data_IF_526145851848
#
_entry.id   IF_526145851848
#
_cell.length_a   1.000
_cell.length_b   1.000
_cell.length_c   1.000
_cell.angle_alpha   90.00
_cell.angle_beta   90.00
_cell.angle_gamma   90.00
#
_symmetry.space_group_name_H-M   'P 1'
#
loop_
_entity.id
_entity.type
_entity.pdbx_description
1 polymer ?
#
# COMPACT_ATOMS: atom_id res chain seq x y z
N UNK A 1 -15.98 18.45 -46.63
CA UNK A 1 -16.84 17.40 -46.61
C UNK A 1 -16.37 16.45 -45.23
N UNK A 2 -16.09 15.18 -45.52
CA UNK A 2 -15.90 14.20 -45.01
C UNK A 2 -14.60 14.47 -43.25
N UNK A 3 -13.60 14.78 -43.76
CA UNK A 3 -12.95 15.51 -42.83
C UNK A 3 -13.49 16.44 -41.39
N UNK A 4 -13.86 17.07 -41.90
CA UNK A 4 -14.60 18.04 -41.22
C UNK A 4 -15.57 18.13 -40.20
N UNK A 5 -16.30 16.59 -40.75
CA UNK A 5 -17.19 15.41 -39.56
C UNK A 5 -16.45 14.69 -39.57
N UNK A 6 -15.59 14.45 -39.62
CA UNK A 6 -15.06 13.62 -38.28
C UNK A 6 -14.60 14.06 -37.29
N UNK A 7 -13.81 15.28 -37.87
CA UNK A 7 -13.20 16.53 -36.68
C UNK A 7 -14.44 17.02 -35.48
N UNK A 8 -15.62 17.16 -35.84
CA UNK A 8 -16.77 17.03 -34.75
C UNK A 8 -16.55 16.42 -34.15
N UNK A 9 -16.76 14.96 -34.61
CA UNK A 9 -17.21 13.81 -34.05
C UNK A 9 -16.31 13.32 -32.80
N UNK A 10 -14.80 13.63 -32.97
CA UNK A 10 -14.03 13.78 -32.20
C UNK A 10 -13.85 14.49 -30.96
N UNK A 11 -14.37 15.91 -31.61
CA UNK A 11 -14.66 16.73 -30.21
C UNK A 11 -15.86 16.69 -29.53
N UNK A 12 -16.78 16.20 -29.93
CA UNK A 12 -17.53 16.01 -29.38
C UNK A 12 -17.59 14.65 -28.10
N UNK A 13 -17.19 13.34 -28.88
CA UNK A 13 -16.98 12.55 -27.87
C UNK A 13 -15.39 12.70 -27.16
N UNK A 14 -14.78 13.51 -27.24
CA UNK A 14 -13.18 14.43 -26.43
C UNK A 14 -14.02 15.16 -25.45
N UNK A 15 -15.27 15.94 -25.65
CA UNK A 15 -15.90 16.60 -24.56
C UNK A 15 -16.77 15.79 -23.60
N UNK A 16 -17.55 14.92 -24.03
CA UNK A 16 -18.23 13.98 -23.15
C UNK A 16 -17.37 13.05 -22.21
N UNK A 17 -16.23 12.77 -22.94
CA UNK A 17 -15.31 12.01 -21.70
C UNK A 17 -14.72 12.79 -20.87
N UNK A 18 -13.81 14.11 -21.35
CA UNK A 18 -13.85 15.00 -20.00
C UNK A 18 -14.72 15.18 -19.11
N UNK A 19 -16.28 15.67 -20.06
CA UNK A 19 -16.81 16.04 -18.89
C UNK A 19 -17.38 14.71 -17.87
N UNK A 20 -17.41 13.51 -18.47
CA UNK A 20 -18.14 12.32 -17.51
C UNK A 20 -16.77 12.29 -16.57
N UNK A 21 -15.46 12.43 -16.92
CA UNK A 21 -14.27 12.43 -16.05
C UNK A 21 -14.15 13.63 -14.70
N UNK A 22 -14.92 14.59 -15.39
CA UNK A 22 -15.08 15.87 -14.14
C UNK A 22 -16.06 15.21 -13.41
N UNK A 23 -16.99 14.78 -13.33
CA UNK A 23 -18.56 14.00 -12.82
C UNK A 23 -17.54 13.51 -12.03
N UNK A 24 -16.79 12.15 -12.41
CA UNK A 24 -16.66 10.77 -11.71
C UNK A 24 -15.23 11.73 -10.43
N UNK A 25 -15.05 12.64 -10.69
CA UNK A 25 -13.76 13.06 -9.89
C UNK A 25 -14.10 13.35 -8.31
N UNK A 26 -14.78 14.76 -9.08
CA UNK A 26 -16.52 15.44 -8.15
C UNK A 26 -17.26 14.50 -7.41
N UNK A 27 -17.47 13.74 -7.49
CA UNK A 27 -18.27 12.37 -6.85
C UNK A 27 -17.46 11.72 -5.94
N UNK A 28 -16.11 11.92 -6.39
CA UNK A 28 -14.87 10.54 -4.98
C UNK A 28 -14.82 11.86 -4.28
N UNK A 29 -14.03 12.92 -4.88
CA UNK A 29 -13.94 14.25 -3.81
C UNK A 29 -15.59 14.46 -3.02
N UNK A 30 -16.70 14.85 -3.14
CA UNK A 30 -17.54 14.75 -2.23
C UNK A 30 -18.17 13.62 -1.24
N UNK A 31 -17.62 12.43 -1.90
CA UNK A 31 -17.80 10.87 -0.80
C UNK A 31 -16.46 11.53 0.43
N UNK A 32 -15.07 11.59 -0.38
CA UNK A 32 -13.98 11.41 0.73
C UNK A 32 -14.16 12.63 1.45
N UNK A 33 -15.07 13.62 1.15
CA UNK A 33 -14.86 15.46 1.89
C UNK A 33 -15.97 14.70 2.93
N UNK A 34 -17.16 13.85 2.94
CA UNK A 34 -18.26 13.64 3.34
C UNK A 34 -17.20 12.56 5.11
N UNK A 35 -15.99 11.84 4.11
CA UNK A 35 -15.39 11.13 5.48
C UNK A 35 -15.55 9.62 5.45
N UNK A 36 -16.27 9.10 4.42
CA UNK A 36 -16.16 7.61 3.67
C UNK A 36 -14.51 7.17 3.69
N UNK A 37 -13.91 6.64 4.38
CA UNK A 37 -12.63 5.75 4.29
C UNK A 37 -12.28 5.33 3.10
N UNK A 38 -13.27 4.68 2.02
CA UNK A 38 -12.55 4.13 0.57
C UNK A 38 -12.32 5.26 -0.03
N UNK A 39 -13.34 5.82 -0.03
CA UNK A 39 -13.35 7.19 -1.06
C UNK A 39 -12.38 8.13 -0.58
N UNK A 40 -11.70 8.57 0.47
CA UNK A 40 -10.85 9.13 0.79
C UNK A 40 -8.99 8.30 0.49
N UNK A 41 -9.52 6.85 0.28
CA UNK A 41 -8.14 6.22 0.04
C UNK A 41 -7.76 6.21 -1.45
N UNK A 42 -9.57 5.83 -2.82
CA UNK A 42 -9.23 6.18 -3.50
C UNK A 42 -8.85 7.49 -4.20
N UNK A 43 -8.99 8.41 -3.18
CA UNK A 43 -8.87 10.05 -4.17
C UNK A 43 -7.67 10.15 -3.66
N UNK A 44 -6.69 9.15 -2.34
CA UNK A 44 -5.46 9.66 -1.95
C UNK A 44 -4.34 8.97 -3.46
N UNK A 45 -4.75 7.54 -3.58
CA UNK A 45 -4.24 7.27 -5.02
C UNK A 45 -4.63 7.87 -6.41
N UNK A 46 -5.09 8.76 -6.57
CA UNK A 46 -5.56 9.68 -7.43
C UNK A 46 -4.50 10.33 -7.67
N UNK A 47 -4.44 11.10 -6.52
CA UNK A 47 -3.20 12.18 -6.53
C UNK A 47 -1.72 11.26 -6.49
N UNK A 48 -1.49 10.40 -5.83
CA UNK A 48 -0.71 9.63 -5.79
C UNK A 48 -0.29 9.56 -6.81
N UNK A 49 -1.00 8.93 -7.58
CA UNK A 49 -0.54 8.10 -9.15
C UNK A 49 -0.52 9.67 -10.45
N UNK A 50 -0.99 10.33 -10.32
CA UNK A 50 -1.80 11.52 -11.35
C UNK A 50 -2.86 11.01 -12.01
N UNK A 51 -3.67 10.03 -11.42
CA UNK A 51 -4.96 9.37 -11.97
C UNK A 51 -6.10 9.88 -12.37
N UNK A 52 -6.28 10.95 -13.31
CA UNK A 52 -7.34 12.07 -13.23
C UNK A 52 -7.19 12.91 -12.78
N UNK A 53 -6.21 13.28 -11.99
CA UNK A 53 -5.49 14.53 -11.55
C UNK A 53 -4.48 14.75 -11.72
N UNK A 54 -3.57 16.12 -11.60
CA UNK A 54 -2.48 16.04 -11.37
C UNK A 54 -2.43 15.64 -10.11
N UNK A 55 -0.56 14.98 -10.26
CA UNK A 55 -0.09 14.05 -9.40
C UNK A 55 0.34 15.19 -8.19
N UNK A 56 0.10 14.98 -7.25
CA UNK A 56 0.05 15.72 -5.48
C UNK A 56 0.72 14.81 -4.82
N UNK A 57 1.60 14.66 -4.03
CA UNK A 57 1.84 13.44 -3.00
C UNK A 57 1.61 14.07 -1.59
N UNK A 58 1.68 15.25 -1.50
CA UNK A 58 1.14 16.43 -0.24
C UNK A 58 -0.57 16.09 0.02
N UNK A 59 -1.41 16.47 -0.89
CA UNK A 59 -2.43 15.76 -1.26
C UNK A 59 -3.27 14.69 -0.86
N UNK A 60 -2.00 13.28 -1.45
CA UNK A 60 -2.45 11.90 -1.10
C UNK A 60 -1.67 11.70 0.20
N UNK A 61 -1.19 12.17 0.56
CA UNK A 61 -0.75 11.98 2.19
C UNK A 61 -2.20 12.47 2.91
N UNK A 62 -2.36 13.66 2.89
CA UNK A 62 -3.78 14.32 3.17
C UNK A 62 -4.64 13.15 3.32
N UNK A 63 -5.11 12.56 2.19
CA UNK A 63 -6.22 11.65 2.26
C UNK A 63 -6.00 10.45 2.58
N UNK A 64 -4.65 9.74 2.41
CA UNK A 64 -4.32 8.63 2.64
C UNK A 64 -4.53 8.68 4.39
N UNK A 65 -4.03 9.66 5.33
CA UNK A 65 -3.92 9.79 6.57
C UNK A 65 -5.31 9.58 6.89
N UNK A 66 -6.21 10.52 6.83
CA UNK A 66 -7.57 10.37 6.35
C UNK A 66 -8.42 9.36 6.74
N UNK A 67 -7.93 8.15 5.42
CA UNK A 67 -8.39 6.93 5.33
C UNK A 67 -8.15 5.45 6.30
N UNK A 68 -6.56 5.93 6.88
CA UNK A 68 -5.76 5.01 7.87
C UNK A 68 -6.23 5.41 9.08
N UNK A 69 -6.54 6.72 9.27
CA UNK A 69 -6.99 6.73 11.17
C UNK A 69 -8.71 6.31 11.14
N UNK A 70 -9.20 5.86 10.04
CA UNK A 70 -10.55 5.27 10.17
C UNK A 70 -10.40 3.90 9.97
N UNK A 71 -8.82 3.61 9.78
CA UNK A 71 -8.61 1.81 10.34
C UNK A 71 -8.17 1.40 8.61
N UNK A 72 -8.57 1.86 7.80
CA UNK A 72 -8.71 1.20 6.30
C UNK A 72 -6.98 0.66 6.46
N UNK A 73 -6.89 -0.65 6.00
CA UNK A 73 -5.31 -1.23 6.10
C UNK A 73 -5.07 -1.18 4.69
N UNK A 74 -5.29 -0.74 3.43
CA UNK A 74 -4.37 -0.17 2.55
C UNK A 74 -4.00 1.19 2.17
N UNK A 75 -4.75 2.15 3.20
CA UNK A 75 -4.51 3.69 3.22
C UNK A 75 -2.99 3.47 4.09
N UNK A 76 -3.12 2.44 5.72
CA UNK A 76 -2.18 3.15 6.63
C UNK A 76 -1.07 2.51 5.78
N UNK A 77 -1.04 0.96 4.81
CA UNK A 77 0.19 0.67 4.55
C UNK A 77 1.15 1.58 3.73
N UNK A 78 0.39 2.38 2.78
CA UNK A 78 0.45 3.40 1.42
C UNK A 78 1.29 4.45 2.08
N UNK A 79 1.15 5.00 3.69
CA UNK A 79 1.19 5.98 4.41
C UNK A 79 2.43 5.91 4.80
N UNK A 80 2.50 4.17 5.48
CA UNK A 80 4.16 3.58 5.74
C UNK A 80 4.79 3.83 4.80
N UNK A 81 4.68 3.45 3.60
CA UNK A 81 5.65 3.79 2.17
C UNK A 81 5.90 5.18 1.98
N UNK A 82 4.85 5.99 2.17
CA UNK A 82 5.21 7.19 2.11
C UNK A 82 5.77 7.98 3.28
N UNK A 83 6.13 7.50 4.44
CA UNK A 83 6.60 7.90 5.33
C UNK A 83 8.46 7.08 5.23
N UNK A 84 8.33 5.98 4.92
CA UNK A 84 9.60 5.73 4.44
C UNK A 84 9.84 5.72 3.32
N UNK A 85 9.67 6.32 2.10
CA UNK A 85 10.20 6.57 1.02
C UNK A 85 10.54 8.30 0.92
N UNK A 86 9.69 8.94 1.64
CA UNK A 86 9.73 10.55 1.99
C UNK A 86 8.98 10.93 0.88
N UNK A 87 7.61 10.30 0.36
CA UNK A 87 7.12 11.17 -0.28
C UNK A 87 5.95 11.75 -0.02
N UNK A 88 5.86 13.07 -0.44
CA UNK A 88 5.22 14.32 0.25
C UNK A 88 5.48 14.10 1.58
N UNK A 89 6.45 13.93 2.29
CA UNK A 89 6.48 13.76 4.00
C UNK A 89 7.77 13.72 4.09
N UNK A 90 8.76 14.16 4.92
CA UNK A 90 10.02 14.19 5.13
C UNK A 90 10.10 12.71 5.69
N UNK A 91 11.49 12.22 5.36
CA UNK A 91 11.64 10.36 5.32
C UNK A 91 11.49 10.67 7.07
N UNK A 92 10.46 9.22 7.75
CA UNK A 92 10.55 9.38 9.09
C UNK A 92 10.42 7.66 9.28
N UNK A 93 11.22 6.91 9.27
CA UNK A 93 11.25 5.21 9.43
C UNK A 93 10.46 5.09 10.63
N UNK A 94 10.30 5.64 11.86
CA UNK A 94 9.50 5.31 13.47
C UNK A 94 8.20 5.01 12.64
N UNK A 95 7.81 6.28 12.15
CA UNK A 95 6.30 6.67 11.80
C UNK A 95 5.94 5.62 10.66
N UNK A 96 6.96 5.53 9.79
CA UNK A 96 6.82 4.63 8.74
C UNK A 96 6.23 3.16 9.46
N UNK A 97 7.02 2.82 10.36
CA UNK A 97 7.04 1.40 11.35
C UNK A 97 5.44 1.34 12.33
N UNK A 98 5.47 2.74 12.38
CA UNK A 98 3.83 2.47 13.16
C UNK A 98 2.76 2.26 11.96
N UNK A 99 2.64 2.75 11.15
CA UNK A 99 1.59 2.56 10.11
C UNK A 99 1.91 1.07 9.39
N UNK A 100 3.16 0.66 8.93
CA UNK A 100 3.21 -0.36 8.77
C UNK A 100 2.68 -1.47 9.95
N UNK A 101 3.02 -1.06 11.31
CA UNK A 101 2.31 -2.63 12.58
C UNK A 101 0.98 -2.35 11.97
N UNK A 102 0.27 -0.53 12.21
CA UNK A 102 -1.20 -1.07 12.00
C UNK A 102 -1.92 -2.15 10.90
N UNK A 103 -1.48 -1.57 9.64
CA UNK A 103 -1.66 -2.48 8.05
C UNK A 103 -1.36 -4.13 8.50
N UNK A 104 -0.28 -3.99 9.11
CA UNK A 104 0.52 -5.92 9.33
C UNK A 104 -0.77 -6.60 10.54
N UNK A 105 -1.14 -5.68 11.39
CA UNK A 105 -1.90 -6.29 12.50
C UNK A 105 -3.30 -6.43 12.17
N UNK A 106 -3.33 -5.86 10.88
CA UNK A 106 -4.73 -6.51 10.68
C UNK A 106 -5.05 -7.51 9.20
N UNK A 107 -4.16 -7.55 8.90
CA UNK A 107 -3.46 -8.70 8.19
C UNK A 107 -3.27 -8.62 6.52
N UNK A 108 -2.62 -7.45 6.45
CA UNK A 108 -2.01 -6.77 4.78
C UNK A 108 -0.37 -7.60 4.85
N UNK A 109 -0.47 -7.99 3.96
CA UNK A 109 0.83 -9.12 3.18
C UNK A 109 2.33 -8.58 3.60
N UNK A 110 1.84 -7.43 2.52
CA UNK A 110 3.03 -6.49 2.23
C UNK A 110 3.82 -6.10 3.33
N UNK A 111 2.45 -5.45 4.44
CA UNK A 111 2.78 -4.73 5.71
C UNK A 111 3.03 -5.55 6.81
N UNK A 112 2.95 -6.81 6.80
CA UNK A 112 3.98 -8.36 7.25
C UNK A 112 5.33 -8.20 6.94
N UNK A 113 5.40 -7.91 5.70
CA UNK A 113 6.65 -7.94 5.10
C UNK A 113 7.33 -7.06 5.56
N UNK A 114 7.10 -5.82 5.20
CA UNK A 114 8.16 -4.91 5.65
C UNK A 114 8.40 -4.80 7.23
N UNK A 115 7.37 -5.23 8.16
CA UNK A 115 7.56 -5.44 9.56
C UNK A 115 8.74 -6.11 9.81
N UNK A 116 8.81 -7.44 9.02
CA UNK A 116 9.60 -8.56 8.89
C UNK A 116 11.20 -7.73 8.49
N UNK A 117 11.07 -7.10 7.57
CA UNK A 117 12.40 -5.93 7.18
C UNK A 117 12.82 -4.80 8.23
N UNK A 118 12.00 -4.15 8.96
CA UNK A 118 12.09 -3.31 10.45
C UNK A 118 12.66 -3.60 11.09
N UNK A 119 12.07 -5.24 11.77
CA UNK A 119 12.90 -6.10 12.53
C UNK A 119 14.73 -6.10 12.62
N UNK A 120 14.42 -7.18 11.26
CA UNK A 120 15.66 -7.49 10.67
C UNK A 120 17.16 -6.51 10.89
N UNK A 121 16.69 -5.73 10.25
CA UNK A 121 17.41 -4.68 9.93
C UNK A 121 17.65 -3.66 10.90
N UNK A 122 16.31 -3.30 12.24
CA UNK A 122 16.89 -2.62 12.94
C UNK A 122 16.10 -0.91 12.46
N UNK A 123 15.49 -0.89 11.53
CA UNK A 123 14.61 0.09 10.73
C UNK A 123 13.37 0.35 11.34
N UNK A 124 13.78 1.74 11.83
CA UNK A 124 12.70 2.81 12.64
C UNK A 124 12.32 1.65 14.03
N UNK A 125 12.97 0.92 14.32
CA UNK A 125 12.85 -0.26 15.47
C UNK A 125 13.78 -0.40 15.85
N UNK A 126 13.91 -1.03 16.82
CA UNK A 126 15.36 -2.16 17.67
C UNK A 126 15.24 -3.05 16.80
N UNK A 127 16.35 -3.64 16.08
CA UNK A 127 16.65 -5.20 15.77
C UNK A 127 15.89 -6.26 16.35
N UNK A 128 15.11 -7.04 16.28
CA UNK A 128 15.04 -8.24 16.86
C UNK A 128 14.86 -9.23 15.90
N UNK A 129 15.55 -9.98 15.42
CA UNK A 129 15.30 -11.69 14.74
C UNK A 129 14.04 -12.51 15.01
N UNK A 130 14.03 -12.48 16.21
CA UNK A 130 12.69 -13.57 16.89
C UNK A 130 11.23 -12.64 16.06
N UNK A 131 11.26 -11.44 16.27
CA UNK A 131 9.95 -10.81 15.64
C UNK A 131 9.93 -10.55 14.32
N UNK A 132 11.27 -10.58 13.52
CA UNK A 132 11.54 -10.73 12.37
C UNK A 132 10.70 -11.74 11.69
N UNK A 133 11.40 -12.97 12.14
CA UNK A 133 10.90 -14.37 11.73
C UNK A 133 9.73 -14.57 12.33
N UNK A 134 8.79 -13.78 12.90
CA UNK A 134 7.29 -13.87 13.39
C UNK A 134 6.55 -13.66 11.84
N UNK A 135 7.01 -12.15 11.75
CA UNK A 135 6.36 -11.18 10.44
C UNK A 135 6.78 -11.94 9.14
N UNK A 136 7.67 -12.65 8.98
CA UNK A 136 8.12 -13.25 7.56
C UNK A 136 7.12 -14.26 7.80
N UNK A 137 7.16 -15.41 9.12
CA UNK A 137 6.16 -16.69 8.83
C UNK A 137 4.76 -16.28 8.15
N UNK A 138 4.26 -14.97 8.94
CA UNK A 138 2.78 -14.28 8.83
C UNK A 138 2.50 -13.96 6.93
N UNK A 139 3.31 -13.24 6.33
CA UNK A 139 3.36 -12.93 5.23
C UNK A 139 3.94 -14.28 3.99
N UNK A 140 4.75 -15.01 4.45
CA UNK A 140 4.97 -16.07 3.38
C UNK A 140 3.77 -17.02 3.89
N UNK A 141 3.23 -17.59 4.78
CA UNK A 141 1.69 -18.40 4.95
C UNK A 141 1.01 -17.53 3.93
N UNK A 142 0.73 -16.58 3.15
CA UNK A 142 -0.08 -15.84 2.46
C UNK A 142 0.80 -15.69 1.27
N UNK A 143 1.65 -16.10 1.06
CA UNK A 143 2.09 -16.43 -0.52
C UNK A 143 2.95 -15.39 -0.62
N UNK A 144 3.93 -14.66 0.06
CA UNK A 144 4.42 -13.78 -0.02
C UNK A 144 5.75 -13.76 -0.39
N UNK A 145 6.57 -14.21 -1.90
CA UNK A 145 7.75 -14.80 -2.09
C UNK A 145 8.93 -14.34 -1.57
N UNK A 146 8.29 -13.07 -1.33
CA UNK A 146 9.90 -12.30 -1.05
C UNK A 146 10.09 -12.58 0.50
N UNK A 147 8.80 -12.68 1.51
CA UNK A 147 9.03 -13.30 3.03
C UNK A 147 9.42 -14.56 3.00
N UNK A 148 9.41 -15.30 1.82
CA UNK A 148 9.52 -16.74 1.97
C UNK A 148 11.02 -17.01 1.55
N UNK A 149 11.79 -16.12 0.79
CA UNK A 149 12.86 -15.81 0.58
C UNK A 149 13.83 -15.68 1.81
N UNK A 150 13.54 -14.59 2.46
CA UNK A 150 13.91 -13.55 4.09
C UNK A 150 14.32 -14.93 5.13
N UNK A 151 12.59 -15.80 5.30
CA UNK A 151 12.69 -17.15 5.71
C UNK A 151 13.95 -18.19 5.55
N UNK A 152 14.42 -18.23 4.37
CA UNK A 152 15.03 -19.29 4.00
C UNK A 152 16.92 -18.27 4.25
N UNK A 153 16.63 -17.22 3.80
CA UNK A 153 18.47 -16.14 4.49
C UNK A 153 18.37 -16.56 5.78
N UNK A 154 17.35 -16.18 6.90
CA UNK A 154 17.31 -16.66 8.46
C UNK A 154 17.76 -18.04 8.45
N UNK A 155 16.94 -18.92 8.51
CA UNK A 155 17.85 -20.62 8.24
C UNK A 155 19.19 -20.40 8.05
N UNK A 156 19.45 -20.12 7.03
CA UNK A 156 21.30 -20.29 6.57
C UNK A 156 21.87 -19.05 7.42
N UNK A 157 21.38 -18.08 8.38
CA UNK A 157 22.30 -17.50 8.91
C UNK A 157 21.87 -18.29 10.79
N UNK A 158 21.56 -19.18 10.54
CA UNK A 158 21.05 -19.91 11.82
C UNK A 158 20.04 -19.23 12.87
N UNK A 159 19.48 -18.38 12.44
CA UNK A 159 18.43 -17.50 13.23
C UNK A 159 16.45 -18.16 12.84
N UNK A 160 16.83 -18.89 11.88
CA UNK A 160 15.50 -20.16 11.82
C UNK A 160 15.56 -21.45 11.39
N UNK A 161 14.57 -22.73 11.78
CA UNK A 161 14.79 -23.56 11.61
C UNK A 161 14.03 -24.23 10.35
N UNK A 162 14.40 -25.70 9.79
CA UNK A 162 13.15 -26.15 8.58
C UNK A 162 12.29 -25.97 9.19
N UNK A 163 11.80 -26.43 10.56
CA UNK A 163 10.61 -26.24 10.70
C UNK A 163 9.82 -24.98 10.72
N UNK A 164 10.48 -23.85 10.84
CA UNK A 164 9.67 -22.49 10.70
C UNK A 164 9.58 -21.78 9.34
N UNK A 165 10.25 -22.62 7.97
CA UNK A 165 10.21 -22.75 6.59
C UNK A 165 9.08 -23.47 6.22
N UNK A 166 9.33 -24.93 6.91
CA UNK A 166 8.08 -25.88 6.25
C UNK A 166 6.67 -25.47 6.37
N UNK A 167 6.49 -25.11 8.03
CA UNK A 167 5.57 -24.45 8.77
C UNK A 167 4.73 -23.26 7.87
N UNK A 168 5.47 -22.37 7.51
CA UNK A 168 4.62 -21.15 6.66
C UNK A 168 4.40 -21.42 5.33
N UNK A 169 5.82 -22.33 4.14
CA UNK A 169 5.06 -23.19 3.22
C UNK A 169 3.71 -24.02 3.16
N UNK A 170 3.62 -24.87 3.82
CA UNK A 170 2.42 -25.48 4.22
C UNK A 170 1.17 -24.82 4.24
N UNK A 171 1.23 -23.63 5.18
CA UNK A 171 0.06 -22.96 5.08
C UNK A 171 -0.24 -22.30 4.02
N UNK A 172 0.75 -21.80 3.05
CA UNK A 172 0.06 -21.70 1.60
C UNK A 172 -0.58 -22.63 0.93
N UNK A 173 -0.13 -23.70 0.57
CA UNK A 173 -0.70 -25.17 0.25
C UNK A 173 -1.75 -25.62 0.30
N UNK A 174 -2.12 -25.30 1.88
CA UNK A 174 -3.36 -25.99 2.31
C UNK A 174 -4.71 -25.31 1.87
N UNK A 175 -4.16 -23.83 1.91
CA UNK A 175 -5.01 -22.23 1.51
C UNK A 175 -5.61 -22.38 0.47
N UNK A 176 -5.38 -23.35 -0.49
CA UNK A 176 -5.98 -23.30 -2.22
C UNK A 176 -6.85 -24.40 -2.48
#
# INVERSE_FOLDING_TARGET
MFKLFFSFIFLIIFSLTLSAKESFISRIEGLANRGFSDAQYNLARMYANGESVEQNFISAEYWFRKSAEQGNVDAQYQLGRMYDAGLGVPIDKKEAFKWYALSAEQGSIEAQYNLGLAYRFGVGVEQNFTKSLKWYKESASKGHSGAQYNLNLLFEEGLATRKDISDAIKWYRCGR
#
